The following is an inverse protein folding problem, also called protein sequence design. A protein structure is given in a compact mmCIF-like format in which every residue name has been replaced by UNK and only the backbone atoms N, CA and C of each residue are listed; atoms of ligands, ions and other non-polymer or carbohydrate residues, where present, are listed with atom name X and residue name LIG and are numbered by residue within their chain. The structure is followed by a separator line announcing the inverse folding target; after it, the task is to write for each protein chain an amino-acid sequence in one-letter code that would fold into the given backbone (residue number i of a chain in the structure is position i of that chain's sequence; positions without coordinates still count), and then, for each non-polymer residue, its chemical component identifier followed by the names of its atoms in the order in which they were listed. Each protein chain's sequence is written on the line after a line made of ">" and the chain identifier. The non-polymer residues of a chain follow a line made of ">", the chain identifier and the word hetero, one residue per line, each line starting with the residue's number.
data_IF_309703056953
#
_entry.id   IF_309703056953
#
_cell.length_a   1.000
_cell.length_b   1.000
_cell.length_c   1.000
_cell.angle_alpha   90.00
_cell.angle_beta   90.00
_cell.angle_gamma   90.00
#
_symmetry.space_group_name_H-M   'P 1'
#
loop_
_entity.id
_entity.type
_entity.pdbx_description
1 polymer ?
#
# COMPACT_ATOMS: atom_id res chain seq x y z
N UNK A 1 -1.02 62.96 -36.31
CA UNK A 1 -1.49 62.39 -35.05
C UNK A 1 -0.40 61.39 -34.83
N UNK A 2 0.88 61.71 -34.74
CA UNK A 2 1.81 61.71 -33.55
C UNK A 2 1.77 61.69 -31.84
N UNK A 3 2.80 60.77 -31.66
CA UNK A 3 2.98 60.76 -30.46
C UNK A 3 3.07 59.40 -29.90
N UNK A 4 3.47 58.03 -29.34
CA UNK A 4 4.94 57.53 -28.34
C UNK A 4 4.09 56.80 -27.45
N UNK A 5 4.97 55.91 -27.42
CA UNK A 5 5.59 54.72 -26.95
C UNK A 5 6.76 55.91 -25.52
N UNK A 6 6.73 54.89 -24.49
CA UNK A 6 8.11 54.57 -23.68
C UNK A 6 7.82 54.18 -22.54
N UNK A 7 8.53 53.40 -21.91
CA UNK A 7 9.36 52.60 -20.52
C UNK A 7 8.74 51.82 -19.54
N UNK A 8 8.46 50.40 -19.42
CA UNK A 8 9.48 49.72 -19.13
C UNK A 8 9.95 50.09 -17.31
N UNK A 9 10.35 49.32 -16.63
CA UNK A 9 11.18 48.74 -15.64
C UNK A 9 10.96 49.59 -14.54
N UNK A 10 10.30 49.30 -12.83
CA UNK A 10 11.58 49.29 -11.96
C UNK A 10 10.68 48.57 -11.03
N UNK A 11 11.20 47.48 -10.58
CA UNK A 11 11.19 47.02 -8.75
C UNK A 11 12.09 48.07 -7.67
N UNK A 12 11.14 48.22 -6.26
CA UNK A 12 11.63 48.24 -5.56
C UNK A 12 10.69 48.41 -4.34
N UNK A 13 11.76 47.45 -3.40
CA UNK A 13 11.48 47.46 -1.87
C UNK A 13 10.87 48.39 -1.80
N UNK A 14 10.45 48.16 -0.57
CA UNK A 14 10.26 48.89 1.03
C UNK A 14 10.19 48.33 2.30
N UNK A 15 11.47 49.00 2.93
CA UNK A 15 11.53 47.69 3.93
C UNK A 15 10.27 48.75 5.44
N UNK A 16 9.95 47.89 6.54
CA UNK A 16 9.91 48.35 7.56
C UNK A 16 10.05 47.40 8.85
N UNK A 17 10.71 47.53 9.26
CA UNK A 17 11.65 46.91 10.83
C UNK A 17 10.35 47.37 11.43
N UNK A 18 10.34 46.46 12.26
CA UNK A 18 10.28 46.84 14.09
C UNK A 18 10.10 44.94 14.85
N UNK A 19 11.29 44.97 15.14
CA UNK A 19 12.13 44.25 16.16
C UNK A 19 11.12 43.59 17.38
N UNK A 20 11.48 42.33 17.48
CA UNK A 20 11.57 42.20 19.12
C UNK A 20 10.59 41.11 20.15
N UNK A 21 10.36 40.17 20.49
CA UNK A 21 10.86 40.04 21.63
C UNK A 21 11.13 37.72 21.57
N UNK A 22 11.98 37.79 22.43
CA UNK A 22 13.27 36.84 22.59
C UNK A 22 12.16 35.60 23.61
N UNK A 23 12.19 34.23 23.01
CA UNK A 23 12.51 32.66 23.74
C UNK A 23 11.17 32.88 25.01
N UNK A 24 11.06 31.59 25.09
CA UNK A 24 11.16 30.54 25.82
C UNK A 24 10.27 28.88 25.09
N UNK A 25 11.56 28.11 24.93
CA UNK A 25 10.70 26.58 24.66
C UNK A 25 10.29 25.70 26.00
N UNK A 26 9.12 25.33 25.60
CA UNK A 26 9.10 24.29 26.55
C UNK A 26 8.48 23.29 25.61
N UNK A 27 9.16 21.90 25.31
CA UNK A 27 9.62 20.26 25.53
C UNK A 27 7.83 20.10 25.75
N UNK A 28 7.42 19.11 23.84
CA UNK A 28 6.72 18.59 23.91
C UNK A 28 6.58 17.60 24.71
N UNK A 29 6.31 16.46 25.62
CA UNK A 29 6.02 15.85 26.39
C UNK A 29 4.96 15.34 26.54
N UNK A 30 5.19 13.55 25.76
CA UNK A 30 4.42 12.16 25.45
C UNK A 30 3.52 12.62 26.64
N UNK A 31 1.88 12.11 25.71
CA UNK A 31 0.69 11.45 26.33
C UNK A 31 0.24 10.47 25.72
N UNK A 32 0.59 9.37 25.80
CA UNK A 32 0.14 7.83 25.60
C UNK A 32 -0.65 7.83 24.81
N UNK A 33 -1.78 7.33 23.67
CA UNK A 33 -2.82 7.18 22.97
C UNK A 33 -3.47 6.20 23.75
N UNK A 34 -4.48 5.81 24.80
CA UNK A 34 -5.29 4.82 25.08
C UNK A 34 -6.27 5.07 24.97
N UNK A 35 -6.98 3.83 24.50
CA UNK A 35 -8.36 3.64 24.16
C UNK A 35 -9.16 4.76 23.50
N UNK A 36 -9.46 4.37 22.35
CA UNK A 36 -10.58 4.94 21.20
C UNK A 36 -11.82 4.02 22.00
N UNK A 37 -12.50 4.34 22.72
CA UNK A 37 -13.95 3.62 23.28
C UNK A 37 -15.23 3.53 21.91
N UNK A 38 -15.05 2.42 21.61
CA UNK A 38 -16.30 1.87 20.63
C UNK A 38 -17.70 2.93 21.54
N UNK A 39 -18.05 3.88 20.71
CA UNK A 39 -19.62 4.40 21.11
C UNK A 39 -20.46 3.09 20.19
N UNK A 40 -21.05 2.16 21.14
CA UNK A 40 -21.94 1.09 20.57
C UNK A 40 -22.81 2.10 20.19
N UNK A 41 -23.45 1.62 19.02
CA UNK A 41 -24.88 2.29 18.12
C UNK A 41 -25.64 1.28 18.08
N UNK A 42 -26.76 1.17 19.35
CA UNK A 42 -27.59 -0.36 19.52
C UNK A 42 -28.59 -0.09 17.87
N UNK A 43 -28.48 -1.23 17.32
CA UNK A 43 -28.94 -1.56 16.57
C UNK A 43 -29.34 -3.60 16.88
N UNK A 44 -29.77 -3.67 17.53
CA UNK A 44 -30.56 -5.38 18.04
C UNK A 44 -31.75 -5.38 18.56
N UNK A 45 -32.56 -5.39 17.52
CA UNK A 45 -33.66 -6.17 17.59
C UNK A 45 -34.74 -6.60 16.24
N UNK A 46 -34.66 -7.55 16.54
CA UNK A 46 -35.42 -8.29 15.39
C UNK A 46 -35.07 -9.67 15.20
N UNK A 47 -35.16 -10.54 15.72
CA UNK A 47 -35.32 -11.67 15.65
C UNK A 47 -36.34 -12.23 15.56
N UNK A 48 -36.94 -13.15 14.08
CA UNK A 48 -37.50 -14.22 13.64
C UNK A 48 -38.87 -14.58 14.22
N UNK A 49 -39.91 -14.33 13.15
CA UNK A 49 -40.71 -16.00 13.43
C UNK A 49 -41.08 -16.31 12.07
N UNK A 50 -41.17 -17.88 11.67
CA UNK A 50 -41.29 -18.55 10.86
C UNK A 50 -42.00 -17.82 9.00
N UNK A 51 -42.32 -18.88 8.19
CA UNK A 51 -41.97 -20.41 7.52
C UNK A 51 -42.11 -20.03 5.88
N UNK A 52 -40.77 -20.62 5.11
CA UNK A 52 -41.36 -21.03 4.15
C UNK A 52 -39.95 -21.91 3.36
N UNK A 53 -40.00 -23.10 3.01
CA UNK A 53 -39.09 -24.14 2.67
C UNK A 53 -38.88 -23.72 1.71
N UNK A 54 -37.73 -22.93 0.71
CA UNK A 54 -37.85 -22.62 -0.62
C UNK A 54 -36.25 -21.29 -1.21
N UNK A 55 -36.00 -21.18 0.45
CA UNK A 55 -34.96 -19.80 -0.13
C UNK A 55 -33.25 -19.92 0.23
N UNK A 56 -33.01 -21.52 0.15
CA UNK A 56 -31.64 -21.71 0.23
C UNK A 56 -30.66 -21.38 -0.45
N UNK A 57 -31.14 -20.90 -1.54
CA UNK A 57 -30.08 -20.97 -2.85
C UNK A 57 -29.98 -19.11 -2.80
N UNK A 58 -31.15 -18.42 -2.48
CA UNK A 58 -30.74 -16.95 -2.35
C UNK A 58 -30.21 -16.17 -1.24
N UNK A 59 -30.43 -16.81 -0.07
CA UNK A 59 -29.54 -15.88 0.64
C UNK A 59 -28.25 -16.30 1.20
N UNK A 60 -27.65 -17.46 0.26
CA UNK A 60 -25.80 -17.80 0.32
C UNK A 60 -25.24 -16.47 -0.70
N UNK A 61 -26.00 -16.04 -2.09
CA UNK A 61 -25.54 -15.16 -2.98
C UNK A 61 -25.37 -13.42 -2.36
N UNK A 62 -27.02 -13.56 -1.15
CA UNK A 62 -26.95 -12.03 -0.66
C UNK A 62 -25.64 -11.69 0.18
N UNK A 63 -25.63 -12.88 1.23
CA UNK A 63 -23.55 -12.79 1.96
C UNK A 63 -22.41 -12.47 0.82
N UNK A 64 -22.83 -12.68 -0.21
CA UNK A 64 -21.49 -13.07 -0.82
C UNK A 64 -21.32 -11.63 -1.63
N UNK A 65 -22.37 -11.07 -2.22
CA UNK A 65 -22.54 -10.11 -2.79
C UNK A 65 -22.19 -8.60 -1.86
N UNK A 66 -23.16 -8.54 -0.55
CA UNK A 66 -22.26 -8.16 0.86
C UNK A 66 -20.97 -7.92 1.02
N UNK A 67 -20.45 -9.25 1.18
CA UNK A 67 -18.54 -9.19 0.99
C UNK A 67 -18.28 -8.31 0.00
N UNK A 68 -18.37 -8.99 -1.22
CA UNK A 68 -17.61 -7.87 -2.40
C UNK A 68 -17.85 -6.63 -2.06
N UNK A 69 -19.01 -5.91 -1.49
CA UNK A 69 -19.36 -4.26 -1.86
C UNK A 69 -18.11 -4.11 0.03
N UNK A 70 -18.34 -5.11 0.73
CA UNK A 70 -17.46 -4.69 1.97
C UNK A 70 -16.13 -4.35 1.72
N UNK A 71 -15.42 -5.53 1.08
CA UNK A 71 -14.43 -5.67 0.60
C UNK A 71 -13.91 -5.85 -0.88
N UNK A 72 -13.48 -5.21 -1.97
CA UNK A 72 -14.13 -5.01 -3.46
C UNK A 72 -12.16 -5.36 -3.74
N UNK A 73 -11.99 -6.86 -4.41
CA UNK A 73 -11.00 -7.09 -4.93
C UNK A 73 -10.66 -7.02 -6.43
N UNK A 74 -11.63 -7.69 -6.96
CA UNK A 74 -11.88 -7.89 -8.27
C UNK A 74 -11.93 -6.29 -9.01
N UNK A 75 -11.88 -6.09 -10.22
CA UNK A 75 -12.10 -5.08 -11.01
C UNK A 75 -13.50 -5.01 -11.62
N UNK A 76 -14.49 -5.90 -11.38
CA UNK A 76 -15.52 -6.17 -11.09
C UNK A 76 -16.38 -5.63 -9.98
N UNK A 77 -15.68 -5.97 -9.33
CA UNK A 77 -16.49 -5.29 -7.87
C UNK A 77 -16.40 -3.79 -7.62
N UNK A 78 -15.56 -3.12 -8.15
CA UNK A 78 -15.29 -1.66 -8.22
C UNK A 78 -16.41 -1.08 -9.57
N UNK A 79 -16.09 -2.01 -10.09
CA UNK A 79 -17.43 -1.47 -11.62
C UNK A 79 -18.47 -1.55 -11.27
N UNK A 80 -19.10 -2.22 -10.11
CA UNK A 80 -20.32 -2.55 -9.58
C UNK A 80 -20.64 -1.53 -8.23
N UNK A 81 -19.46 -0.96 -7.71
CA UNK A 81 -19.20 -0.18 -7.00
C UNK A 81 -19.36 1.74 -7.49
N UNK A 82 -18.95 1.60 -8.53
CA UNK A 82 -19.10 3.12 -9.28
C UNK A 82 -20.63 3.34 -9.86
N UNK A 83 -20.86 2.16 -10.61
CA UNK A 83 -22.52 1.71 -10.95
C UNK A 83 -23.23 2.12 -10.08
N UNK A 84 -23.46 1.18 -9.10
CA UNK A 84 -24.63 1.92 -7.55
C UNK A 84 -24.44 3.19 -7.28
N UNK A 85 -22.90 4.26 -7.24
CA UNK A 85 -22.82 5.52 -7.03
C UNK A 85 -23.49 6.02 -7.54
N UNK A 86 -23.15 5.99 -9.23
CA UNK A 86 -24.20 6.80 -9.81
C UNK A 86 -25.48 6.52 -10.09
N UNK A 87 -26.01 5.79 -9.77
CA UNK A 87 -27.45 5.27 -9.49
C UNK A 87 -27.86 6.13 -8.35
N UNK A 88 -26.85 6.10 -7.16
CA UNK A 88 -27.61 7.30 -5.95
C UNK A 88 -27.65 8.30 -6.05
N UNK A 89 -25.95 9.16 -6.99
CA UNK A 89 -26.16 10.25 -7.41
C UNK A 89 -27.75 10.56 -8.18
N UNK A 90 -28.00 9.79 -9.37
CA UNK A 90 -29.38 10.24 -9.93
C UNK A 90 -30.76 10.18 -8.55
N UNK A 91 -30.07 9.43 -8.03
CA UNK A 91 -31.50 9.49 -7.29
C UNK A 91 -31.55 10.49 -5.76
N UNK A 92 -30.42 10.85 -5.75
CA UNK A 92 -30.48 12.16 -5.26
C UNK A 92 -30.47 13.67 -5.48
N UNK A 93 -29.90 13.64 -7.02
CA UNK A 93 -30.49 14.88 -8.07
C UNK A 93 -31.84 14.80 -8.33
N UNK A 94 -32.60 14.13 -8.45
CA UNK A 94 -34.33 13.58 -8.17
C UNK A 94 -34.89 14.16 -6.85
N UNK A 95 -34.26 13.81 -5.78
CA UNK A 95 -35.02 14.03 -4.39
C UNK A 95 -34.41 15.81 -4.13
N UNK A 96 -33.50 16.28 -4.74
CA UNK A 96 -33.18 17.70 -4.92
C UNK A 96 -34.25 18.69 -4.96
N UNK A 97 -34.60 17.91 -6.95
CA UNK A 97 -35.22 19.11 -7.52
C UNK A 97 -36.53 18.74 -6.92
N UNK A 98 -36.90 17.93 -6.56
CA UNK A 98 -38.57 17.43 -5.52
C UNK A 98 -38.58 18.27 -4.42
N UNK A 99 -37.37 18.24 -3.83
CA UNK A 99 -37.56 19.30 -2.63
C UNK A 99 -37.21 21.36 -2.34
N UNK A 100 -36.37 21.23 -3.41
CA UNK A 100 -36.07 22.41 -3.47
C UNK A 100 -36.83 23.41 -3.98
N UNK A 101 -37.23 24.66 -3.01
CA UNK A 101 -37.99 25.32 -3.21
C UNK A 101 -37.69 26.96 -4.10
N UNK A 102 -36.73 26.49 -3.53
CA UNK A 102 -36.00 28.23 -4.47
C UNK A 102 -34.49 27.79 -5.14
N UNK A 103 -34.22 28.67 -6.43
CA UNK A 103 -32.89 27.91 -6.34
C UNK A 103 -31.37 28.53 -5.87
N UNK A 104 -31.86 29.28 -4.63
CA UNK A 104 -30.37 29.24 -3.84
C UNK A 104 -30.29 27.74 -2.61
N UNK A 105 -31.44 27.10 -1.94
CA UNK A 105 -31.75 26.29 -1.55
C UNK A 105 -31.43 24.96 -2.58
N UNK A 106 -31.64 24.82 -3.78
CA UNK A 106 -31.03 23.80 -4.47
C UNK A 106 -29.45 24.04 -5.11
N UNK A 107 -29.01 24.96 -5.13
CA UNK A 107 -27.56 25.09 -5.23
C UNK A 107 -26.91 24.75 -4.21
N UNK A 108 -27.17 25.40 -2.71
CA UNK A 108 -26.51 24.46 -1.71
C UNK A 108 -26.73 23.15 -1.41
N UNK A 109 -27.67 22.53 -1.85
CA UNK A 109 -27.98 20.92 -1.68
C UNK A 109 -27.52 20.07 -2.65
N UNK A 110 -26.88 20.73 -3.70
CA UNK A 110 -26.31 20.02 -5.01
C UNK A 110 -24.93 20.24 -4.85
N UNK A 111 -24.40 21.64 -4.04
CA UNK A 111 -22.66 21.32 -3.32
C UNK A 111 -22.67 20.76 -2.09
N UNK A 112 -23.67 20.09 -1.78
CA UNK A 112 -23.47 19.24 -0.51
C UNK A 112 -23.56 17.65 -1.08
N UNK A 113 -24.29 17.39 -2.24
CA UNK A 113 -24.61 16.25 -2.65
C UNK A 113 -22.90 16.04 -3.52
N UNK A 114 -22.42 16.92 -4.17
CA UNK A 114 -21.11 16.77 -4.91
C UNK A 114 -19.82 16.81 -3.76
N UNK A 115 -19.88 17.21 -2.29
CA UNK A 115 -19.23 16.93 -1.48
C UNK A 115 -19.36 15.78 -1.31
N UNK A 116 -19.92 14.88 -1.03
CA UNK A 116 -20.70 13.56 -0.65
C UNK A 116 -20.19 12.75 -2.33
N UNK A 117 -20.51 12.93 -3.22
CA UNK A 117 -19.89 12.64 -4.12
C UNK A 117 -18.29 12.42 -4.49
N UNK A 118 -17.44 13.13 -4.18
CA UNK A 118 -16.63 13.42 -4.16
C UNK A 118 -15.69 12.51 -2.90
N UNK A 119 -16.34 12.33 -1.61
CA UNK A 119 -16.06 11.99 -0.65
C UNK A 119 -16.03 10.57 -0.99
N UNK A 120 -17.18 9.54 -1.65
CA UNK A 120 -17.26 8.38 -2.02
C UNK A 120 -16.42 8.12 -3.01
N UNK A 121 -15.85 8.64 -4.06
CA UNK A 121 -15.27 8.60 -5.45
C UNK A 121 -13.95 8.31 -4.54
N UNK A 122 -13.31 9.08 -3.80
CA UNK A 122 -12.09 8.63 -3.10
C UNK A 122 -12.30 7.83 -1.97
N UNK A 123 -12.71 7.61 -1.49
CA UNK A 123 -12.97 6.09 -0.94
C UNK A 123 -12.41 4.95 -1.57
N UNK A 124 -13.60 4.77 -2.65
CA UNK A 124 -13.81 3.95 -4.29
C UNK A 124 -11.94 3.99 -4.41
N UNK A 125 -11.44 5.17 -4.42
CA UNK A 125 -9.91 4.84 -4.93
C UNK A 125 -9.27 4.43 -3.64
N UNK A 126 -9.26 4.47 -3.00
CA UNK A 126 -8.67 4.46 -1.96
C UNK A 126 -8.55 2.95 -1.99
N UNK A 127 -9.79 2.33 -1.77
CA UNK A 127 -10.37 0.86 -1.89
C UNK A 127 -9.36 0.30 -3.02
N UNK A 128 -9.57 0.78 -4.21
CA UNK A 128 -9.09 0.36 -5.22
C UNK A 128 -7.17 0.26 -5.12
N UNK A 129 -6.60 1.16 -4.43
CA UNK A 129 -5.02 1.33 -4.58
C UNK A 129 -4.62 0.46 -3.06
N UNK A 130 -5.35 -0.09 -2.03
CA UNK A 130 -5.08 -1.12 -1.02
C UNK A 130 -5.29 -2.39 -1.82
N UNK A 131 -6.01 -2.58 -2.28
CA UNK A 131 -6.62 -3.86 -3.22
C UNK A 131 -5.21 -4.62 -4.14
N UNK A 132 -5.31 -3.10 -5.01
CA UNK A 132 -3.71 -3.50 -6.44
C UNK A 132 -2.71 -3.60 -5.16
N UNK A 133 -2.36 -3.11 -4.22
CA UNK A 133 -1.41 -3.34 -3.21
C UNK A 133 -1.20 -4.84 -2.77
N UNK A 134 -2.75 -5.06 -2.34
CA UNK A 134 -2.59 -6.30 -1.52
C UNK A 134 -2.09 -7.19 -2.83
N UNK A 135 -2.66 -6.87 -3.73
CA UNK A 135 -2.63 -8.49 -4.91
C UNK A 135 -1.16 -8.23 -5.84
N UNK A 136 -0.41 -6.90 -6.35
CA UNK A 136 0.68 -6.73 -6.31
C UNK A 136 1.88 -8.11 -5.31
N UNK A 137 1.72 -7.50 -3.99
CA UNK A 137 2.76 -8.45 -2.76
C UNK A 137 2.07 -9.74 -2.85
N UNK A 138 0.95 -10.22 -2.81
CA UNK A 138 0.38 -11.70 -3.13
C UNK A 138 1.03 -12.26 -4.32
N UNK A 139 0.93 -11.59 -5.39
CA UNK A 139 1.92 -12.46 -6.55
C UNK A 139 3.05 -11.77 -6.33
N UNK A 140 3.96 -11.38 -5.51
CA UNK A 140 5.62 -11.51 -5.70
C UNK A 140 5.47 -12.94 -4.40
N UNK A 141 5.11 -13.00 -3.41
CA UNK A 141 4.85 -13.63 -2.57
C UNK A 141 4.96 -15.52 -3.95
N UNK A 142 3.94 -15.54 -4.30
CA UNK A 142 3.60 -16.29 -5.00
C UNK A 142 4.44 -16.71 -5.85
N UNK A 143 4.90 -15.95 -6.87
CA UNK A 143 6.67 -16.06 -7.88
C UNK A 143 7.39 -16.65 -6.79
N UNK A 144 7.64 -16.19 -5.71
CA UNK A 144 8.54 -16.60 -4.70
C UNK A 144 8.52 -17.74 -4.31
N UNK A 145 7.21 -18.18 -3.95
CA UNK A 145 7.24 -19.71 -3.40
C UNK A 145 7.27 -20.38 -4.66
N UNK A 146 6.71 -20.02 -6.11
CA UNK A 146 7.15 -21.14 -6.85
C UNK A 146 8.12 -21.23 -7.59
N UNK A 147 9.30 -20.42 -7.17
CA UNK A 147 10.71 -20.72 -7.42
C UNK A 147 11.25 -21.56 -6.77
N UNK A 148 11.07 -21.05 -5.38
CA UNK A 148 11.61 -22.09 -4.09
C UNK A 148 11.38 -23.59 -4.05
N UNK A 149 10.22 -23.61 -4.95
CA UNK A 149 9.32 -25.14 -4.99
C UNK A 149 10.66 -25.94 -5.89
N UNK A 150 10.66 -27.26 -5.14
CA UNK A 150 11.29 -28.34 -6.19
C UNK A 150 11.25 -28.78 -7.26
N UNK A 151 11.93 -29.26 -8.11
CA UNK A 151 11.26 -29.47 -9.19
C UNK A 151 11.06 -31.11 -9.32
N UNK A 152 9.38 -31.50 -9.59
CA UNK A 152 8.98 -32.83 -10.18
C UNK A 152 9.63 -33.25 -11.33
N UNK A 153 10.57 -34.75 -10.97
CA UNK A 153 10.53 -35.27 -12.31
C UNK A 153 9.89 -36.73 -12.29
N UNK A 154 9.50 -37.12 -13.04
CA UNK A 154 8.84 -38.16 -13.33
C UNK A 154 9.57 -39.30 -13.88
N UNK A 155 10.16 -40.26 -12.96
CA UNK A 155 10.65 -41.27 -13.39
C UNK A 155 9.65 -42.27 -14.38
N UNK A 156 11.14 -43.54 -15.43
CA UNK A 156 10.33 -43.82 -16.05
C UNK A 156 9.78 -45.49 -15.57
N UNK A 157 9.59 -45.24 -14.18
CA UNK A 157 8.08 -46.34 -13.79
C UNK A 157 7.11 -45.54 -13.07
N UNK A 158 7.40 -44.05 -13.55
CA UNK A 158 6.00 -43.47 -13.28
C UNK A 158 5.57 -42.60 -12.37
N UNK A 159 6.51 -42.96 -10.95
CA UNK A 159 7.03 -42.09 -9.57
C UNK A 159 7.63 -40.99 -10.03
N UNK A 160 6.78 -39.94 -8.94
CA UNK A 160 7.21 -38.59 -8.95
C UNK A 160 8.15 -38.09 -8.17
N UNK A 161 9.84 -37.78 -8.45
CA UNK A 161 10.51 -37.62 -7.28
C UNK A 161 10.62 -36.01 -7.30
N UNK A 162 10.91 -35.95 -6.42
CA UNK A 162 11.24 -34.16 -6.28
C UNK A 162 12.57 -34.27 -6.10
N UNK A 163 13.56 -32.95 -7.06
CA UNK A 163 14.63 -32.92 -7.26
C UNK A 163 14.68 -31.48 -7.05
N UNK A 164 15.58 -31.24 -5.79
CA UNK A 164 16.45 -29.63 -5.81
C UNK A 164 17.56 -29.48 -6.27
N UNK A 165 17.35 -28.49 -7.29
CA UNK A 165 18.73 -28.22 -7.90
C UNK A 165 19.59 -26.94 -7.45
N UNK A 166 20.35 -26.66 -8.02
CA UNK A 166 21.22 -25.33 -6.92
C UNK A 166 20.06 -23.92 -7.31
N UNK A 167 19.10 -23.73 -8.60
CA UNK A 167 18.68 -22.53 -8.89
C UNK A 167 17.34 -22.74 -7.86
N UNK A 168 17.08 -23.67 -7.32
CA UNK A 168 15.48 -24.02 -6.46
C UNK A 168 16.27 -23.88 -4.95
N UNK A 169 17.07 -23.96 -5.06
CA UNK A 169 17.94 -23.74 -3.62
C UNK A 169 18.32 -22.54 -3.34
N UNK A 170 19.00 -22.01 -3.98
CA UNK A 170 18.61 -20.20 -4.86
C UNK A 170 17.98 -19.55 -3.98
N UNK A 171 17.25 -19.55 -4.84
CA UNK A 171 15.50 -19.26 -4.67
C UNK A 171 14.84 -19.21 -3.64
N UNK A 172 15.21 -20.48 -2.52
CA UNK A 172 14.71 -20.74 -1.20
C UNK A 172 15.63 -19.59 -0.37
N UNK A 173 16.56 -19.91 -0.19
CA UNK A 173 17.73 -18.93 -0.04
C UNK A 173 17.18 -17.52 0.13
N UNK A 174 16.79 -17.16 -1.17
CA UNK A 174 16.41 -15.77 -1.84
C UNK A 174 15.14 -15.53 -0.94
N UNK A 175 14.42 -16.19 -0.70
CA UNK A 175 13.40 -15.79 -0.49
C UNK A 175 13.14 -16.19 1.07
N UNK A 176 13.53 -16.70 1.78
CA UNK A 176 13.90 -16.67 3.32
C UNK A 176 14.67 -14.93 3.62
N UNK A 177 15.57 -14.28 2.70
CA UNK A 177 16.31 -13.09 3.12
C UNK A 177 15.04 -12.36 3.20
N UNK A 178 14.37 -12.57 1.83
CA UNK A 178 12.96 -11.27 1.76
C UNK A 178 11.85 -11.53 2.89
N UNK A 179 11.82 -12.89 3.83
CA UNK A 179 11.10 -12.97 4.43
C UNK A 179 10.93 -12.15 5.95
N UNK A 180 12.64 -12.64 6.10
CA UNK A 180 13.26 -11.96 7.19
C UNK A 180 13.14 -10.60 6.96
N UNK A 181 13.46 -9.69 6.04
CA UNK A 181 13.56 -8.55 5.70
C UNK A 181 12.05 -7.90 6.03
N UNK A 182 11.03 -8.88 5.40
CA UNK A 182 9.68 -7.99 5.81
C UNK A 182 9.17 -7.87 7.30
N UNK A 183 10.04 -8.95 8.05
CA UNK A 183 9.79 -9.20 9.33
C UNK A 183 10.09 -7.91 10.49
N UNK A 184 9.28 -8.17 11.59
CA UNK A 184 9.66 -6.82 12.51
C UNK A 184 11.15 -7.01 13.12
N UNK A 185 11.63 -6.25 13.27
CA UNK A 185 13.02 -6.12 13.92
C UNK A 185 13.04 -6.78 15.79
N UNK A 186 13.33 -7.80 15.71
CA UNK A 186 13.49 -8.00 17.11
C UNK A 186 14.38 -7.58 17.99
N UNK A 187 15.56 -7.50 16.84
CA UNK A 187 16.88 -7.14 18.20
C UNK A 187 17.91 -6.09 16.92
N UNK A 188 18.64 -5.43 17.52
CA UNK A 188 19.69 -5.12 16.41
C UNK A 188 20.83 -5.83 15.72
N UNK A 189 21.11 -6.64 16.99
CA UNK A 189 22.31 -7.22 16.52
C UNK A 189 21.64 -8.86 15.38
N UNK A 190 19.92 -9.16 15.61
CA UNK A 190 19.61 -10.25 14.74
C UNK A 190 19.72 -9.42 12.88
N UNK A 191 19.18 -7.48 13.22
CA UNK A 191 19.06 -7.12 11.97
C UNK A 191 20.58 -6.95 11.67
N UNK A 192 21.52 -6.75 12.30
CA UNK A 192 22.66 -6.64 11.86
C UNK A 192 23.37 -7.90 11.20
N UNK A 193 23.13 -9.03 11.46
CA UNK A 193 23.68 -10.18 10.63
C UNK A 193 22.70 -10.50 9.63
N UNK A 194 21.19 -10.23 9.26
CA UNK A 194 20.40 -10.47 8.27
C UNK A 194 21.21 -9.78 7.15
N UNK A 195 21.25 -8.30 7.55
CA UNK A 195 21.79 -7.45 6.39
C UNK A 195 23.37 -7.67 6.35
N UNK A 196 24.15 -8.45 7.03
CA UNK A 196 25.69 -9.02 6.15
C UNK A 196 25.48 -10.11 6.06
N UNK A 197 24.18 -11.27 6.20
CA UNK A 197 23.99 -12.35 4.98
C UNK A 197 23.17 -11.82 3.76
N UNK A 198 22.35 -10.75 3.70
CA UNK A 198 22.18 -10.08 2.87
C UNK A 198 23.36 -9.50 1.68
N UNK A 199 24.03 -8.60 2.62
CA UNK A 199 25.46 -8.35 1.48
C UNK A 199 25.92 -9.41 0.70
N UNK A 200 26.53 -10.01 1.85
CA UNK A 200 27.34 -10.94 1.41
C UNK A 200 26.61 -11.95 -0.14
N UNK A 201 25.24 -11.93 -0.26
CA UNK A 201 24.50 -12.40 -1.29
C UNK A 201 24.49 -11.41 -2.53
N UNK A 202 24.49 -10.20 -2.11
CA UNK A 202 24.66 -8.96 -3.68
C UNK A 202 25.88 -9.22 -3.78
N UNK A 203 27.09 -9.03 -3.01
CA UNK A 203 28.20 -9.03 -3.64
C UNK A 203 28.54 -9.96 -5.05
N UNK A 204 28.33 -11.42 -4.41
CA UNK A 204 27.88 -13.00 -4.79
C UNK A 204 27.19 -12.75 -6.17
N UNK A 205 26.44 -11.27 -6.60
CA UNK A 205 25.44 -11.74 -7.61
C UNK A 205 25.34 -10.29 -8.66
N UNK A 206 25.84 -10.34 -9.87
CA UNK A 206 25.67 -9.62 -10.78
C UNK A 206 25.88 -8.25 -10.20
N UNK A 207 26.80 -7.61 -10.90
CA UNK A 207 27.32 -6.01 -10.91
C UNK A 207 26.58 -4.91 -11.93
N UNK A 208 25.05 -5.16 -10.91
CA UNK A 208 24.27 -4.71 -11.73
C UNK A 208 24.11 -3.15 -10.76
N UNK A 209 23.32 -1.72 -11.26
CA UNK A 209 23.22 -0.85 -10.80
C UNK A 209 22.19 -0.83 -9.42
N UNK A 210 21.31 -1.80 -9.86
CA UNK A 210 20.18 -2.45 -8.43
C UNK A 210 21.24 -2.99 -7.72
N UNK A 211 22.26 -4.03 -7.75
CA UNK A 211 23.11 -4.64 -6.94
C UNK A 211 23.40 -3.32 -6.09
N UNK A 212 24.52 -2.19 -6.67
CA UNK A 212 25.19 -1.49 -6.23
C UNK A 212 24.43 -0.52 -5.21
N UNK A 213 23.11 -0.24 -5.60
CA UNK A 213 21.46 0.62 -5.05
C UNK A 213 21.51 -0.15 -3.63
N UNK A 214 21.32 -1.38 -3.59
CA UNK A 214 20.96 -2.34 -2.82
C UNK A 214 22.19 -2.01 -1.22
N UNK A 215 23.27 -2.46 -2.32
CA UNK A 215 24.68 -2.61 -1.39
C UNK A 215 24.77 -1.27 -0.41
N UNK A 216 24.82 -0.01 -0.87
CA UNK A 216 24.61 1.36 -0.64
C UNK A 216 23.62 1.50 0.63
N UNK A 217 22.68 1.37 0.85
CA UNK A 217 21.37 0.83 1.11
C UNK A 217 21.48 0.46 2.74
N UNK A 218 22.36 -1.13 1.93
CA UNK A 218 22.59 -1.65 3.57
C UNK A 218 23.67 -1.17 4.33
N UNK A 219 24.47 -0.68 3.38
CA UNK A 219 25.90 -0.03 4.04
C UNK A 219 25.46 1.06 4.85
N UNK A 220 24.99 1.97 4.25
CA UNK A 220 24.14 2.90 5.20
C UNK A 220 22.96 2.34 6.49
N UNK A 221 22.49 1.61 6.79
CA UNK A 221 21.38 0.61 7.54
C UNK A 221 22.53 0.28 9.05
N UNK A 222 23.64 -0.46 8.38
CA UNK A 222 24.55 -1.11 9.15
C UNK A 222 25.34 -0.04 9.55
N UNK A 223 25.82 1.14 8.91
CA UNK A 223 26.49 2.56 9.41
C UNK A 223 25.45 2.95 10.91
N UNK A 224 24.72 2.96 10.17
CA UNK A 224 23.63 4.20 11.75
C UNK A 224 23.18 2.24 12.60
N UNK A 225 23.38 1.46 12.61
CA UNK A 225 22.87 0.54 13.14
C UNK A 225 24.21 0.41 14.34
N UNK A 226 25.33 0.65 14.09
CA UNK A 226 26.19 0.35 14.88
C UNK A 226 26.78 1.82 15.34
N UNK A 227 26.62 2.68 14.67
CA UNK A 227 26.93 4.14 15.38
C UNK A 227 25.84 4.35 16.24
N UNK A 228 24.55 4.16 16.54
CA UNK A 228 23.34 4.77 17.54
C UNK A 228 22.83 3.43 17.74
N UNK A 229 22.95 2.63 18.79
CA UNK A 229 21.65 1.50 19.38
C UNK A 229 20.28 2.44 19.73
N UNK A 230 20.37 3.37 19.69
CA UNK A 230 19.01 4.06 20.29
C UNK A 230 18.89 5.06 19.52
N UNK A 231 18.62 4.88 17.79
CA UNK A 231 18.26 5.78 16.83
C UNK A 231 16.72 5.25 16.93
N UNK A 232 15.91 6.12 17.33
CA UNK A 232 14.63 5.89 16.82
C UNK A 232 13.96 4.94 15.94
N UNK A 233 13.83 3.38 16.01
CA UNK A 233 12.87 2.49 14.58
C UNK A 233 12.17 3.76 13.96
N UNK A 234 11.53 4.60 13.93
CA UNK A 234 10.87 4.95 13.17
C UNK A 234 11.26 6.34 12.13
N UNK A 235 12.50 6.88 12.09
CA UNK A 235 13.82 7.22 11.33
C UNK A 235 14.29 6.17 10.43
N UNK A 236 14.11 5.09 10.48
CA UNK A 236 14.78 4.35 9.86
C UNK A 236 13.73 3.39 8.90
N UNK A 237 12.19 3.80 9.35
CA UNK A 237 11.55 2.95 8.45
C UNK A 237 10.71 3.48 7.07
N UNK A 238 11.32 4.56 6.55
CA UNK A 238 11.49 4.87 5.35
C UNK A 238 13.01 4.50 4.57
N UNK A 239 13.99 4.14 5.09
CA UNK A 239 15.33 3.49 4.63
C UNK A 239 14.55 1.86 4.17
N UNK A 240 14.18 1.52 5.39
CA UNK A 240 13.65 0.21 5.68
C UNK A 240 13.00 -0.23 4.69
N UNK A 241 12.37 0.60 3.97
CA UNK A 241 11.03 0.34 2.87
C UNK A 241 11.70 0.29 1.52
N UNK A 242 12.55 1.45 1.57
CA UNK A 242 13.10 1.71 -0.04
C UNK A 242 14.08 0.07 0.12
N UNK A 243 14.41 -0.03 1.17
CA UNK A 243 15.64 -1.32 1.26
C UNK A 243 15.27 -2.70 0.79
N UNK A 244 14.15 -2.70 1.20
CA UNK A 244 12.86 -4.00 1.02
C UNK A 244 12.35 -3.89 -0.09
N UNK A 245 11.93 -2.55 -1.07
CA UNK A 245 11.43 -2.35 -2.24
C UNK A 245 12.44 -3.02 -3.33
N UNK A 246 13.97 -2.38 -3.19
CA UNK A 246 15.06 -2.50 -3.75
C UNK A 246 15.35 -3.86 -3.72
N UNK A 247 15.20 -4.19 -2.86
CA UNK A 247 15.82 -6.08 -2.80
C UNK A 247 14.92 -7.14 -3.60
N UNK A 248 13.18 -6.39 -3.14
CA UNK A 248 12.60 -7.31 -3.69
C UNK A 248 12.71 -7.02 -5.23
N UNK A 249 13.03 -5.99 -5.80
CA UNK A 249 13.36 -5.62 -7.45
C UNK A 249 14.42 -6.56 -7.80
N UNK A 250 15.24 -6.39 -6.96
CA UNK A 250 16.78 -7.50 -7.22
C UNK A 250 16.17 -8.99 -7.19
N UNK A 251 15.72 -9.55 -6.49
CA UNK A 251 15.28 -10.97 -6.09
C UNK A 251 14.24 -10.77 -7.56
N UNK A 252 13.28 -10.25 -7.72
CA UNK A 252 12.08 -11.04 -9.01
C UNK A 252 12.95 -10.93 -10.49
N UNK A 253 14.18 -9.46 -10.61
CA UNK A 253 14.77 -9.59 -11.69
C UNK A 253 15.79 -10.97 -11.67
N UNK A 254 16.55 -11.34 -10.66
CA UNK A 254 17.01 -12.66 -10.75
C UNK A 254 16.55 -13.95 -10.99
N UNK A 255 15.36 -13.79 -10.28
CA UNK A 255 14.73 -15.14 -10.59
C UNK A 255 13.72 -15.11 -11.94
N UNK A 256 13.34 -14.04 -12.71
CA UNK A 256 13.07 -14.18 -14.20
C UNK A 256 14.37 -14.63 -15.08
N UNK A 257 15.63 -14.14 -14.73
CA UNK A 257 16.81 -14.61 -15.50
C UNK A 257 17.13 -16.49 -15.61
N UNK A 258 16.47 -16.64 -13.88
CA UNK A 258 16.66 -17.76 -13.70
C UNK A 258 15.63 -19.08 -14.82
N UNK A 259 14.45 -18.83 -15.00
CA UNK A 259 13.47 -19.27 -15.59
C UNK A 259 13.80 -18.94 -16.94
N UNK A 260 14.18 -17.96 -17.60
CA UNK A 260 15.06 -17.89 -19.05
C UNK A 260 15.94 -18.67 -19.46
N UNK A 261 16.79 -19.22 -18.80
CA UNK A 261 18.09 -19.62 -19.06
C UNK A 261 17.56 -21.10 -18.66
N UNK A 262 16.61 -21.49 -18.33
CA UNK A 262 15.87 -23.08 -17.93
C UNK A 262 16.04 -23.85 -19.27
N UNK A 263 15.32 -22.73 -19.80
CA UNK A 263 14.90 -23.80 -21.13
C UNK A 263 15.89 -23.61 -22.84
N UNK A 264 16.96 -23.73 -22.58
CA UNK A 264 18.02 -23.50 -23.21
C UNK A 264 19.22 -24.45 -23.18
#
# INVERSE_FOLDING_TARGET
>A
NMSKSYYAESSSQTNKEDSHLHLHGEHCKDVSNSGIQRENCDLESLTCVHQDEGVVASSIDNYGDLRRRFNPTRPGDFATLQAELVRWRCREERKITDISRNDGEKQEMTKLLLKREAHLLRKIEQLKNSATEKCKREKIRHVMELMSQPKQWEASDGSVIAVDNPVTCRAREMKAMHDELSGLVKSVEERIRLLGRIKAFVDKVEHSSLAEDVSMLLDRELQMLHQCTDIGQEFMEGMRVRLFNQFTKLVMRLNSDACNGAER
#
